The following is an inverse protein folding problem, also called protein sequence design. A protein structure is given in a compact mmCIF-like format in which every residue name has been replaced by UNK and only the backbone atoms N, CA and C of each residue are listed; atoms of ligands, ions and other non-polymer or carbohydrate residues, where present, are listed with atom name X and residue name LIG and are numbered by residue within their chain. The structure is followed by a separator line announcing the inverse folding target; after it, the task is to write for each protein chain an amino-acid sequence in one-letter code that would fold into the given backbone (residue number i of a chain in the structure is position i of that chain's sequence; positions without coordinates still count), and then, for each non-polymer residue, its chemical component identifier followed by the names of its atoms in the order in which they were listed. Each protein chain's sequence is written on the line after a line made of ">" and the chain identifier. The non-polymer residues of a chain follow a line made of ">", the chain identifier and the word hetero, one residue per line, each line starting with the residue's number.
data_IF_670947334068
#
_entry.id   IF_670947334068
#
_cell.length_a   1.000
_cell.length_b   1.000
_cell.length_c   1.000
_cell.angle_alpha   90.00
_cell.angle_beta   90.00
_cell.angle_gamma   90.00
#
_symmetry.space_group_name_H-M   'P 1'
#
loop_
_entity.id
_entity.type
_entity.pdbx_description
1 polymer ?
#
# COMPACT_ATOMS: atom_id res chain seq x y z
N UNK A 1 3.53 -5.61 4.44
CA UNK A 1 4.26 -4.43 4.01
C UNK A 1 5.96 -4.63 4.31
N UNK A 2 6.80 -4.87 3.17
CA UNK A 2 8.63 -4.46 3.08
C UNK A 2 8.19 -3.36 3.59
N UNK A 3 9.27 -2.30 4.54
CA UNK A 3 9.34 -0.93 4.21
C UNK A 3 10.89 -0.76 3.89
N UNK A 4 11.12 0.71 3.09
CA UNK A 4 12.43 0.97 3.29
C UNK A 4 13.24 1.99 4.02
N UNK A 5 12.37 1.74 5.25
CA UNK A 5 12.95 2.68 5.96
C UNK A 5 13.44 1.67 7.29
N UNK A 6 13.65 0.49 7.15
CA UNK A 6 13.67 -0.43 8.26
C UNK A 6 13.08 -0.58 9.26
N UNK A 7 11.88 0.12 9.07
CA UNK A 7 11.33 0.55 10.89
C UNK A 7 9.63 -0.34 10.27
N UNK A 8 8.99 -0.66 11.30
CA UNK A 8 7.83 -1.21 11.61
C UNK A 8 6.64 -0.19 11.91
N UNK A 9 5.64 -0.44 11.26
CA UNK A 9 4.49 0.51 11.80
C UNK A 9 3.43 0.16 12.08
N UNK A 10 2.61 0.44 13.03
CA UNK A 10 1.96 -0.41 13.86
C UNK A 10 0.48 0.00 12.94
N UNK A 11 -0.50 -1.31 12.94
CA UNK A 11 -1.35 -1.05 12.23
C UNK A 11 -2.35 0.13 12.06
N UNK A 12 -2.05 0.70 13.23
CA UNK A 12 -3.00 2.20 13.81
C UNK A 12 -2.69 3.69 12.74
N UNK A 13 -1.54 3.43 12.30
CA UNK A 13 -0.83 4.06 11.27
C UNK A 13 -0.89 4.20 9.41
N UNK A 14 -1.61 5.04 9.05
CA UNK A 14 -1.90 5.41 8.20
C UNK A 14 -0.66 4.73 6.50
N UNK A 15 -0.26 4.17 6.32
CA UNK A 15 1.26 4.14 5.59
C UNK A 15 0.56 3.32 4.54
N UNK A 16 1.60 3.25 3.34
CA UNK A 16 1.39 3.03 2.07
C UNK A 16 2.71 1.82 1.52
N UNK A 17 2.72 0.95 0.49
CA UNK A 17 3.78 0.64 -0.06
C UNK A 17 3.28 0.81 -1.86
N UNK A 18 3.71 0.78 -2.98
CA UNK A 18 3.81 1.36 -3.64
C UNK A 18 4.08 0.64 -5.20
N UNK A 19 3.63 -0.13 -5.78
CA UNK A 19 4.00 -0.86 -7.02
C UNK A 19 5.47 -0.40 -7.42
N UNK A 20 6.77 -1.35 -7.47
CA UNK A 20 7.72 -0.78 -8.46
C UNK A 20 7.93 0.19 -9.73
N UNK A 21 7.10 0.63 -10.51
CA UNK A 21 7.44 1.50 -10.93
C UNK A 21 6.83 2.60 -10.50
N UNK A 22 5.82 3.01 -9.63
CA UNK A 22 5.04 4.07 -9.00
C UNK A 22 5.60 4.85 -7.39
N UNK A 23 6.31 3.36 -7.09
CA UNK A 23 7.29 3.30 -6.19
C UNK A 23 8.58 4.48 -6.94
N UNK A 24 8.96 4.01 -8.07
CA UNK A 24 10.36 5.24 -8.72
C UNK A 24 11.38 5.04 -7.88
N UNK A 25 12.36 3.90 -6.89
CA UNK A 25 13.60 3.72 -6.62
C UNK A 25 13.47 4.79 -5.23
N UNK A 26 12.71 4.41 -4.90
CA UNK A 26 12.13 5.66 -3.25
C UNK A 26 11.94 6.85 -3.40
N UNK A 27 11.97 7.77 -4.72
CA UNK A 27 11.46 9.12 -5.00
C UNK A 27 10.48 9.28 -4.65
N UNK A 28 9.47 8.61 -3.99
CA UNK A 28 8.15 8.77 -3.03
C UNK A 28 8.01 8.50 -1.35
N UNK A 29 9.41 7.93 -1.54
CA UNK A 29 9.47 7.17 0.57
C UNK A 29 9.69 8.61 0.71
N UNK A 30 8.81 8.43 2.34
CA UNK A 30 8.73 9.45 3.33
C UNK A 30 7.36 10.75 2.53
N UNK A 31 7.26 10.64 1.56
CA UNK A 31 5.96 12.05 1.29
C UNK A 31 4.85 10.91 1.56
N UNK A 32 3.88 11.94 1.33
CA UNK A 32 2.37 11.51 1.82
C UNK A 32 1.70 11.68 0.64
N UNK A 33 0.70 10.70 0.14
CA UNK A 33 0.52 10.63 -1.27
C UNK A 33 -1.86 10.83 -0.64
N UNK A 34 -2.26 11.42 -1.35
CA UNK A 34 -3.89 11.27 -1.12
C UNK A 34 -4.51 10.11 -2.50
N UNK A 35 -5.18 9.46 -0.93
CA UNK A 35 -6.04 8.36 -1.94
C UNK A 35 -7.50 8.52 -1.58
N UNK A 36 -8.44 8.53 -2.90
CA UNK A 36 -9.72 8.54 -3.08
C UNK A 36 -9.88 6.93 -3.40
N UNK A 37 -11.53 6.45 -2.26
CA UNK A 37 -11.95 5.70 -2.19
C UNK A 37 -13.16 5.24 -1.64
N UNK A 38 -14.16 4.24 -1.79
CA UNK A 38 -15.50 4.47 -1.28
C UNK A 38 -16.29 6.00 -0.84
N UNK A 39 -15.87 6.59 -1.86
CA UNK A 39 -16.20 8.18 -1.72
C UNK A 39 -15.71 9.07 -0.25
N UNK A 40 -14.80 8.32 0.32
CA UNK A 40 -13.85 8.53 1.14
C UNK A 40 -12.70 9.00 0.41
N UNK A 41 -12.02 9.98 1.69
CA UNK A 41 -10.29 10.80 1.31
C UNK A 41 -9.50 10.55 2.26
N UNK A 42 -8.22 9.62 2.19
CA UNK A 42 -7.24 9.82 3.06
C UNK A 42 -5.90 10.03 2.90
N UNK A 43 -4.93 10.18 3.65
CA UNK A 43 -4.10 10.46 3.29
C UNK A 43 -3.00 9.55 4.15
N UNK A 44 -1.77 9.26 3.60
CA UNK A 44 -1.09 8.24 4.24
C UNK A 44 0.24 8.27 3.53
N UNK A 45 1.16 7.64 4.79
CA UNK A 45 2.72 8.15 4.13
C UNK A 45 3.03 6.77 2.92
N UNK A 46 3.95 7.12 2.40
CA UNK A 46 4.43 5.91 1.47
C UNK A 46 5.90 5.65 2.04
N UNK A 47 6.09 4.32 2.66
CA UNK A 47 6.74 3.36 3.57
C UNK A 47 7.52 2.77 2.89
N UNK A 48 7.24 1.67 1.87
CA UNK A 48 7.94 1.06 0.98
C UNK A 48 7.10 0.74 0.46
N UNK A 49 7.95 -0.78 -0.69
CA UNK A 49 7.50 -1.21 -2.19
C UNK A 49 6.60 -2.22 -1.83
N UNK A 50 5.65 -2.74 -3.07
CA UNK A 50 5.04 -3.69 -2.93
C UNK A 50 5.94 -4.51 -4.53
N UNK A 51 7.06 -5.03 -4.74
CA UNK A 51 7.80 -5.49 -5.44
C UNK A 51 7.18 -6.46 -6.33
N UNK A 52 6.89 -5.82 -7.41
CA UNK A 52 6.28 -6.21 -8.59
C UNK A 52 7.56 -7.00 -10.07
N UNK A 53 8.64 -6.91 -9.52
CA UNK A 53 9.45 -7.80 -10.36
C UNK A 53 9.65 -9.04 -9.74
N UNK A 54 10.50 -9.18 -8.14
CA UNK A 54 10.22 -10.31 -7.65
C UNK A 54 9.28 -11.45 -6.77
N UNK A 55 9.33 -12.63 -6.75
CA UNK A 55 8.32 -13.04 -6.03
C UNK A 55 9.02 -14.96 -6.41
N UNK A 56 7.73 -15.66 -6.00
CA UNK A 56 7.70 -17.16 -6.37
C UNK A 56 8.87 -17.65 -5.84
N UNK A 57 9.73 -16.72 -4.68
CA UNK A 57 10.83 -17.79 -3.94
C UNK A 57 11.02 -17.82 -2.23
N UNK A 58 11.38 -18.36 -1.66
CA UNK A 58 11.96 -18.33 -0.44
C UNK A 58 11.74 -16.41 0.76
N UNK A 59 12.74 -15.57 -0.16
CA UNK A 59 12.42 -14.70 0.75
C UNK A 59 11.25 -14.00 0.56
N UNK A 60 10.21 -14.28 -0.71
CA UNK A 60 9.00 -13.94 -0.66
C UNK A 60 7.91 -15.07 0.12
N UNK A 61 8.59 -16.01 0.60
CA UNK A 61 7.54 -16.61 1.29
C UNK A 61 6.41 -17.68 0.02
N UNK A 62 7.17 -17.58 -1.36
CA UNK A 62 6.64 -18.03 -2.49
C UNK A 62 5.59 -17.32 -2.82
N UNK A 63 5.05 -16.23 -2.50
CA UNK A 63 4.14 -14.89 -2.86
C UNK A 63 4.44 -14.53 -4.21
N UNK A 64 3.44 -14.49 -5.30
CA UNK A 64 4.00 -14.01 -6.91
C UNK A 64 4.45 -12.64 -6.15
N UNK A 65 5.30 -11.64 -7.27
CA UNK A 65 5.01 -10.49 -7.41
C UNK A 65 3.97 -9.92 -7.32
N UNK A 66 3.92 -8.56 -6.67
CA UNK A 66 3.03 -7.43 -6.71
C UNK A 66 2.85 -7.02 -8.02
N UNK A 67 1.44 -6.78 -8.28
CA UNK A 67 0.51 -6.49 -9.80
C UNK A 67 1.35 -5.12 -9.37
N UNK A 68 1.85 -3.90 -11.13
CA UNK A 68 2.10 -3.29 -11.40
C UNK A 68 1.57 -1.57 -10.79
N UNK A 69 0.10 -1.60 -10.68
CA UNK A 69 -0.85 -0.70 -10.15
C UNK A 69 -1.50 -0.97 -9.11
N UNK A 70 -0.50 -1.49 -7.94
CA UNK A 70 -1.28 -1.53 -6.65
C UNK A 70 -0.81 -0.38 -5.66
N UNK A 71 -1.60 -0.21 -4.59
CA UNK A 71 -1.20 0.86 -3.49
C UNK A 71 -1.67 0.02 -2.34
N UNK A 72 -0.48 -0.98 -1.70
CA UNK A 72 -0.81 -1.68 -0.25
C UNK A 72 -1.09 -1.04 0.72
N UNK A 73 -2.36 -0.79 1.28
CA UNK A 73 -2.47 0.04 2.46
C UNK A 73 -2.76 -0.59 3.84
N UNK A 74 -2.39 0.11 4.73
CA UNK A 74 -2.50 -0.46 6.74
C UNK A 74 -3.69 -0.51 6.43
N UNK A 75 -4.17 -1.34 7.93
CA UNK A 75 -5.44 -1.57 8.13
C UNK A 75 -5.90 -0.07 8.95
N UNK A 76 -5.68 0.91 9.11
CA UNK A 76 -6.31 2.26 9.24
C UNK A 76 -5.97 2.66 8.16
N UNK A 77 -5.61 2.48 7.11
CA UNK A 77 -5.95 3.47 5.87
C UNK A 77 -7.48 2.42 5.12
N UNK A 78 -7.84 1.21 5.45
CA UNK A 78 -9.03 0.81 4.98
C UNK A 78 -10.35 1.39 6.12
N UNK A 79 -9.94 1.39 6.99
CA UNK A 79 -10.61 2.06 8.31
C UNK A 79 -11.28 3.71 7.83
N UNK A 80 -10.27 4.71 7.55
CA UNK A 80 -10.14 5.47 7.00
C UNK A 80 -11.12 6.12 5.69
N UNK A 81 -11.07 5.02 4.87
CA UNK A 81 -12.10 4.76 3.39
C UNK A 81 -13.47 4.03 4.37
N UNK A 82 -13.63 3.83 5.25
CA UNK A 82 -14.89 3.33 5.86
C UNK A 82 -14.86 2.26 5.02
N UNK A 83 -14.54 1.38 5.23
CA UNK A 83 -13.91 -0.36 4.57
C UNK A 83 -13.62 -0.96 5.65
N UNK A 84 -14.70 -1.90 6.25
CA UNK A 84 -14.11 -3.10 7.58
C UNK A 84 -13.81 -4.04 6.95
N UNK A 85 -13.58 -5.20 7.53
CA UNK A 85 -13.47 -6.64 7.47
C UNK A 85 -14.41 -7.03 6.61
N UNK A 86 -15.60 -6.93 7.14
CA UNK A 86 -16.70 -7.62 6.80
C UNK A 86 -17.32 -7.38 5.03
N UNK A 87 -16.70 -6.15 4.98
CA UNK A 87 -17.26 -5.41 3.46
C UNK A 87 -16.62 -6.60 2.33
N UNK A 88 -17.36 -6.12 1.07
CA UNK A 88 -17.07 -7.14 -0.21
C UNK A 88 -15.66 -6.79 -0.73
N UNK A 89 -15.64 -5.38 -0.50
CA UNK A 89 -14.76 -4.51 -1.27
C UNK A 89 -13.27 -4.74 -0.69
N UNK A 90 -13.34 -5.50 0.82
CA UNK A 90 -12.09 -5.47 1.75
C UNK A 90 -11.19 -6.79 1.18
N UNK A 91 -10.05 -6.78 1.05
CA UNK A 91 -9.21 -6.86 0.28
C UNK A 91 -8.66 -6.63 -1.19
N UNK A 92 -8.95 -6.00 -1.60
CA UNK A 92 -9.04 -5.56 -3.06
C UNK A 92 -10.34 -4.78 -3.28
N UNK A 93 -9.51 -2.91 -3.34
CA UNK A 93 -11.02 -2.27 -4.15
C UNK A 93 -10.34 -0.77 -5.21
N UNK A 94 -11.14 -0.61 -6.31
CA UNK A 94 -10.52 0.22 -6.89
C UNK A 94 -11.00 1.49 -6.22
N UNK A 95 -9.44 2.06 -6.77
CA UNK A 95 -9.19 3.66 -6.19
C UNK A 95 -8.84 4.63 -7.07
N UNK A 96 -8.01 5.96 -6.64
CA UNK A 96 -7.59 6.51 -7.36
C UNK A 96 -6.59 7.43 -6.48
N UNK A 97 -5.22 7.85 -6.79
CA UNK A 97 -4.34 8.66 -5.71
C UNK A 97 -3.85 9.97 -6.62
N UNK A 98 -3.26 10.60 -5.64
CA UNK A 98 -1.99 11.50 -6.28
C UNK A 98 -1.10 11.87 -5.30
N UNK A 99 0.09 12.34 -5.97
CA UNK A 99 0.90 12.83 -4.96
C UNK A 99 0.56 14.22 -4.01
#
# INVERSE_FOLDING_TARGET
>A
MTTVTHTFYPDTQRVFALSTGWFNGESRCGKTITIHGNGKTTIALVVGECDSVNGCDAEHAGQPPCHHNIVDGSPAVWKALDVSKSDSRYGEMTISWND
#
